data_IF_076898200016
#
_entry.id   IF_076898200016
#
_cell.length_a   1.000
_cell.length_b   1.000
_cell.length_c   1.000
_cell.angle_alpha   90.00
_cell.angle_beta   90.00
_cell.angle_gamma   90.00
#
_symmetry.space_group_name_H-M   'P 1'
#
loop_
_entity.id
_entity.type
_entity.pdbx_description
1 polymer ?
#
# COMPACT_ATOMS: atom_id res chain seq x y z
N UNK A 1 9.62 45.06 -29.62
CA UNK A 1 9.71 44.47 -28.25
C UNK A 1 9.75 43.10 -28.46
N UNK A 2 10.73 41.49 -27.88
CA UNK A 2 10.27 40.20 -27.78
C UNK A 2 9.93 40.05 -26.46
N UNK A 3 8.30 39.75 -26.56
CA UNK A 3 7.76 38.90 -25.00
C UNK A 3 8.23 37.57 -24.80
N UNK A 4 9.31 38.48 -23.72
CA UNK A 4 9.22 36.35 -23.18
C UNK A 4 8.38 35.78 -22.09
N UNK A 5 7.36 35.33 -22.63
CA UNK A 5 6.79 34.78 -21.68
C UNK A 5 7.63 33.40 -20.55
N UNK A 6 7.75 33.77 -19.80
CA UNK A 6 8.23 32.92 -18.62
C UNK A 6 6.94 32.37 -18.06
N UNK A 7 6.80 30.93 -18.31
CA UNK A 7 6.38 30.30 -17.53
C UNK A 7 6.35 29.55 -16.23
N UNK A 8 6.21 30.35 -15.18
CA UNK A 8 6.87 29.49 -13.86
C UNK A 8 6.26 27.65 -14.31
N UNK A 9 6.97 26.66 -14.27
CA UNK A 9 6.67 25.43 -13.75
C UNK A 9 6.21 25.43 -12.73
N UNK A 10 5.35 26.12 -12.06
CA UNK A 10 4.79 25.75 -10.81
C UNK A 10 4.34 24.27 -11.23
N UNK A 11 5.67 23.62 -11.14
CA UNK A 11 4.90 22.04 -10.28
C UNK A 11 4.08 22.02 -9.58
N UNK A 12 2.81 21.24 -10.06
CA UNK A 12 1.59 21.18 -9.65
C UNK A 12 2.24 19.58 -9.59
N UNK A 13 3.22 19.59 -7.89
CA UNK A 13 3.35 18.77 -7.10
C UNK A 13 1.70 18.26 -7.10
N UNK A 14 0.97 17.31 -7.40
CA UNK A 14 -0.07 16.31 -7.03
C UNK A 14 0.38 15.28 -6.13
N UNK A 15 0.62 16.13 -4.64
CA UNK A 15 0.48 15.39 -3.77
C UNK A 15 -0.74 14.19 -3.73
N UNK A 16 -0.86 13.03 -4.38
CA UNK A 16 -1.69 12.27 -3.63
C UNK A 16 -1.20 12.27 -2.27
N UNK A 17 -2.56 12.46 -1.76
CA UNK A 17 -2.69 12.58 -0.16
C UNK A 17 -2.54 10.99 0.60
N UNK A 18 -1.87 10.44 -0.05
CA UNK A 18 -1.38 9.38 0.78
C UNK A 18 -1.39 9.42 2.00
N UNK A 19 -2.81 9.02 2.99
CA UNK A 19 -2.25 9.00 4.28
C UNK A 19 -0.90 8.14 4.95
N UNK A 20 -0.05 8.74 5.75
CA UNK A 20 1.24 8.33 5.53
C UNK A 20 0.92 6.30 6.07
N UNK A 21 1.94 5.94 5.88
CA UNK A 21 1.91 4.42 6.94
C UNK A 21 1.44 4.67 8.37
N UNK A 22 1.87 5.55 8.76
CA UNK A 22 2.55 5.79 10.37
C UNK A 22 0.92 5.92 10.87
N UNK A 23 0.13 6.75 10.40
CA UNK A 23 -1.31 7.07 10.31
C UNK A 23 -2.69 5.78 9.96
N UNK A 24 -1.84 4.85 9.69
CA UNK A 24 -2.78 3.61 9.44
C UNK A 24 -3.10 2.82 10.61
N UNK A 25 -4.48 2.22 11.13
CA UNK A 25 -4.83 1.42 12.37
C UNK A 25 -4.05 0.24 11.60
N UNK A 26 -3.75 -0.78 12.93
CA UNK A 26 -3.00 -2.20 12.82
C UNK A 26 -3.53 -2.91 11.59
N UNK A 27 -5.04 -3.25 11.48
CA UNK A 27 -6.24 -4.02 9.98
C UNK A 27 -5.61 -3.15 8.98
N UNK A 28 -5.79 -1.93 8.92
CA UNK A 28 -5.40 -1.57 7.27
C UNK A 28 -3.96 -1.44 7.51
N UNK A 29 -3.14 -1.25 7.95
CA UNK A 29 -1.37 -1.68 7.80
C UNK A 29 -1.46 -2.89 7.02
N UNK A 30 -1.65 -4.14 8.01
CA UNK A 30 -1.85 -5.58 7.74
C UNK A 30 -2.30 -5.77 6.22
N UNK A 31 -3.61 -5.24 6.05
CA UNK A 31 -4.56 -5.37 4.70
C UNK A 31 -3.41 -4.94 3.62
N UNK A 32 -2.41 -4.23 3.49
CA UNK A 32 -1.35 -3.02 2.86
C UNK A 32 -0.64 -3.77 2.73
N UNK A 33 -0.37 -4.61 4.05
CA UNK A 33 0.98 -5.47 3.47
C UNK A 33 0.37 -6.87 2.65
N UNK A 34 -0.23 -7.09 2.84
CA UNK A 34 -1.37 -8.27 2.08
C UNK A 34 -1.08 -7.62 0.70
N UNK A 35 -1.21 -6.46 0.24
CA UNK A 35 -1.57 -6.20 -1.12
C UNK A 35 0.40 -5.95 -1.49
N UNK A 36 1.18 -5.48 -0.96
CA UNK A 36 2.20 -5.49 -0.99
C UNK A 36 2.85 -6.52 -1.59
N UNK A 37 3.18 -7.88 -0.75
CA UNK A 37 3.07 -9.09 -0.71
C UNK A 37 2.70 -9.59 -2.22
N UNK A 38 1.13 -9.37 -2.15
CA UNK A 38 0.77 -10.33 -3.47
C UNK A 38 0.80 -9.81 -4.79
N UNK A 39 0.87 -8.71 -4.69
CA UNK A 39 1.10 -7.45 -6.12
C UNK A 39 2.60 -6.97 -6.37
N UNK A 40 3.26 -6.81 -5.35
CA UNK A 40 5.03 -6.04 -5.52
C UNK A 40 5.80 -6.77 -5.10
N UNK A 41 6.78 -7.22 -6.17
CA UNK A 41 8.01 -8.01 -5.95
C UNK A 41 8.93 -7.26 -4.90
N UNK A 42 8.81 -6.45 -4.43
CA UNK A 42 10.08 -5.38 -3.57
C UNK A 42 9.13 -5.13 -2.13
N UNK A 43 8.32 -5.98 -1.72
CA UNK A 43 7.09 -5.45 -0.66
C UNK A 43 7.91 -5.09 0.64
N UNK A 44 9.27 -5.65 0.93
CA UNK A 44 10.20 -5.72 1.99
C UNK A 44 10.52 -4.30 1.72
N UNK A 45 10.89 -3.65 1.03
CA UNK A 45 11.41 -2.49 0.93
C UNK A 45 10.18 -1.11 0.84
N UNK A 46 8.58 -1.84 1.40
CA UNK A 46 7.57 -0.90 1.10
C UNK A 46 7.63 -0.42 2.46
N UNK A 47 7.28 1.02 2.52
CA UNK A 47 6.92 1.34 3.86
C UNK A 47 5.98 0.80 4.98
N UNK A 48 4.97 0.32 4.33
CA UNK A 48 3.93 -0.62 5.10
C UNK A 48 5.04 -2.01 5.95
N UNK A 49 5.95 -2.61 5.34
CA UNK A 49 6.63 -3.49 6.03
C UNK A 49 7.29 -2.92 7.12
N UNK A 50 8.20 -1.67 7.16
CA UNK A 50 8.77 -1.10 7.93
C UNK A 50 7.85 -0.94 8.68
N UNK A 51 6.94 0.00 8.69
CA UNK A 51 5.92 0.12 9.82
C UNK A 51 5.41 -0.84 10.32
N UNK A 52 5.49 -2.15 9.96
CA UNK A 52 4.48 -3.42 10.64
C UNK A 52 6.17 -4.04 11.50
N UNK A 53 7.07 -4.09 11.05
CA UNK A 53 8.34 -4.29 11.97
C UNK A 53 8.11 -3.85 13.07
N UNK A 54 8.08 -2.07 12.80
CA UNK A 54 8.59 -1.18 13.86
C UNK A 54 7.19 -1.69 15.00
N UNK A 55 6.34 -1.72 14.81
CA UNK A 55 4.67 -1.67 15.62
C UNK A 55 5.24 -3.53 16.39
N UNK A 56 5.55 -4.24 15.35
CA UNK A 56 5.63 -5.55 15.80
C UNK A 56 7.19 -5.74 17.34
N UNK A 57 8.12 -5.03 16.84
CA UNK A 57 9.30 -5.36 17.34
C UNK A 57 8.74 -4.21 19.04
N UNK A 58 7.60 -3.28 18.74
CA UNK A 58 7.14 -2.46 20.41
C UNK A 58 6.24 -3.38 20.94
N UNK A 59 5.37 -4.54 20.23
CA UNK A 59 4.84 -4.95 20.62
C UNK A 59 3.32 -4.14 20.68
N UNK A 60 3.13 -3.07 19.58
CA UNK A 60 2.05 -2.47 19.32
C UNK A 60 0.99 -3.20 18.50
N UNK A 61 1.76 -3.94 17.96
CA UNK A 61 0.42 -5.03 16.81
C UNK A 61 0.26 -6.08 17.50
N UNK A 62 -0.90 -6.76 17.22
CA UNK A 62 -1.31 -7.76 17.11
C UNK A 62 -0.48 -9.15 16.27
N UNK A 63 0.26 -9.85 15.99
CA UNK A 63 1.08 -10.37 14.99
C UNK A 63 0.31 -11.43 14.45
N UNK A 64 -0.84 -12.18 15.43
CA UNK A 64 -1.92 -12.94 14.74
C UNK A 64 -3.32 -12.67 14.18
N UNK A 65 -3.67 -11.09 14.91
CA UNK A 65 -4.86 -11.02 13.92
C UNK A 65 -4.00 -10.05 12.93
N UNK A 66 -2.66 -10.09 12.59
CA UNK A 66 -2.32 -9.71 11.35
C UNK A 66 -2.01 -10.57 10.44
N UNK A 67 -1.82 -11.55 10.63
CA UNK A 67 -1.74 -12.60 9.61
C UNK A 67 -2.98 -13.35 9.30
N UNK A 68 -4.39 -13.03 9.98
CA UNK A 68 -5.66 -13.66 9.95
C UNK A 68 -5.98 -12.37 8.44
N UNK A 69 -5.66 -11.07 9.30
CA UNK A 69 -5.84 -10.08 7.97
C UNK A 69 -5.21 -10.30 6.73
N UNK A 70 -4.28 -10.39 6.95
CA UNK A 70 -2.99 -10.90 5.42
C UNK A 70 -3.84 -12.08 5.15
N UNK A 71 -3.87 -12.97 5.62
CA UNK A 71 -4.37 -14.32 4.48
C UNK A 71 -5.37 -14.02 3.95
N UNK A 72 -6.94 -13.67 4.89
CA UNK A 72 -7.74 -13.23 4.59
C UNK A 72 -7.56 -12.42 2.97
N UNK A 73 -7.21 -11.22 2.90
CA UNK A 73 -6.85 -10.51 1.65
C UNK A 73 -6.06 -11.12 0.41
N UNK A 74 -5.23 -11.45 1.31
CA UNK A 74 -4.28 -12.40 -0.21
C UNK A 74 -5.29 -13.44 -0.91
N UNK A 75 -6.65 -14.24 0.05
CA UNK A 75 -7.15 -15.21 -0.87
C UNK A 75 -8.12 -14.34 -1.42
N UNK A 76 -9.06 -13.03 -0.85
CA UNK A 76 -9.55 -12.12 -1.89
C UNK A 76 -9.07 -11.55 -3.07
N UNK A 77 -7.79 -11.58 -3.51
CA UNK A 77 -6.90 -10.98 -4.18
C UNK A 77 -7.01 -12.36 -5.40
N UNK A 78 -6.69 -13.39 -4.71
CA UNK A 78 -6.48 -14.53 -5.78
C UNK A 78 -7.47 -14.76 -6.33
N UNK A 79 -8.71 -14.63 -5.55
CA UNK A 79 -10.38 -14.96 -6.39
C UNK A 79 -10.80 -14.15 -7.16
N UNK A 80 -10.58 -12.51 -6.65
CA UNK A 80 -10.58 -11.66 -7.79
C UNK A 80 -9.92 -11.25 -9.08
N UNK A 81 -8.53 -11.92 -9.14
CA UNK A 81 -8.19 -12.41 -9.84
C UNK A 81 -8.41 -13.51 -10.93
N UNK A 82 -8.59 -14.99 -10.47
CA UNK A 82 -9.47 -16.31 -10.97
C UNK A 82 -10.90 -15.66 -11.59
N UNK A 83 -11.76 -14.62 -10.90
CA UNK A 83 -12.88 -14.11 -11.48
C UNK A 83 -12.98 -12.83 -12.70
N UNK A 84 -11.38 -12.51 -12.75
CA UNK A 84 -11.08 -12.02 -14.25
C UNK A 84 -10.60 -12.56 -15.13
N UNK A 85 -10.03 -13.33 -14.97
CA UNK A 85 -9.75 -14.62 -16.11
C UNK A 85 -10.67 -15.34 -16.26
N UNK A 86 -11.95 -15.40 -15.87
CA UNK A 86 -12.98 -16.45 -15.99
C UNK A 86 -13.86 -15.09 -17.08
N UNK A 87 -13.97 -13.70 -16.57
CA UNK A 87 -14.85 -12.75 -17.35
C UNK A 87 -14.13 -12.24 -18.83
N UNK A 88 -13.04 -12.48 -18.99
CA UNK A 88 -12.01 -12.04 -20.00
C UNK A 88 -11.92 -13.46 -21.53
N UNK A 89 -12.88 -14.53 -21.09
CA UNK A 89 -13.15 -15.08 -22.32
C UNK A 89 -14.22 -15.36 -23.06
#
# INVERSE_FOLDING_TARGET
MKVYIIIPLLSFILTACSTPVTALDDEALCAKLAEGEYFKNNWIWDPTFKEYQVRKQKGTISVEQCDAVRAKNMAAFAQKDAEAEVQSD
#
